data_IF_624455240763
#
_entry.id   IF_624455240763
#
_cell.length_a   1.000
_cell.length_b   1.000
_cell.length_c   1.000
_cell.angle_alpha   90.00
_cell.angle_beta   90.00
_cell.angle_gamma   90.00
#
_symmetry.space_group_name_H-M   'P 1'
#
loop_
_entity.id
_entity.type
_entity.pdbx_description
1 polymer ?
#
# COMPACT_ATOMS: atom_id res chain seq x y z
N UNK A 1 -36.09 6.49 -0.82
CA UNK A 1 -35.33 5.19 -1.68
C UNK A 1 -33.95 5.65 -1.44
N UNK A 2 -33.47 4.38 -0.60
CA UNK A 2 -31.95 3.98 -0.71
C UNK A 2 -31.87 3.18 -1.25
N UNK A 3 -31.05 3.89 -2.98
CA UNK A 3 -31.03 2.97 -3.68
C UNK A 3 -29.81 2.83 -3.64
N UNK A 4 -29.08 1.49 -3.62
CA UNK A 4 -27.43 0.64 -3.64
C UNK A 4 -27.23 0.52 -2.55
N UNK A 5 -26.80 -0.35 -1.90
CA UNK A 5 -26.28 -0.77 -0.50
C UNK A 5 -24.44 -1.47 -1.01
N UNK A 6 -24.51 -1.83 -2.15
CA UNK A 6 -23.40 -2.68 -2.54
C UNK A 6 -22.31 -1.62 -3.68
N UNK A 7 -21.01 -1.18 -3.35
CA UNK A 7 -20.40 -0.57 -4.57
C UNK A 7 -19.42 -0.94 -4.47
N UNK A 8 -18.94 -1.48 -6.02
CA UNK A 8 -17.61 -2.11 -6.39
C UNK A 8 -16.88 -1.38 -7.60
N UNK A 9 -15.60 -1.72 -7.49
CA UNK A 9 -14.94 -1.08 -8.75
C UNK A 9 -15.02 -1.74 -10.03
N UNK A 10 -16.28 -1.76 -11.05
CA UNK A 10 -16.32 -2.63 -11.99
C UNK A 10 -15.37 -2.26 -13.18
N UNK A 11 -14.60 -3.73 -13.45
CA UNK A 11 -13.55 -3.72 -13.99
C UNK A 11 -11.99 -3.50 -13.50
N UNK A 12 -12.08 -3.36 -12.23
CA UNK A 12 -10.99 -3.39 -11.60
C UNK A 12 -10.20 -4.60 -11.56
N UNK A 13 -8.65 -4.90 -12.12
CA UNK A 13 -8.33 -6.17 -12.69
C UNK A 13 -7.38 -6.79 -11.28
N UNK A 14 -6.94 -7.62 -11.34
CA UNK A 14 -6.31 -8.11 -10.28
C UNK A 14 -4.99 -8.27 -10.98
N UNK A 15 -4.08 -7.48 -10.41
CA UNK A 15 -2.46 -8.35 -10.21
C UNK A 15 -2.06 -8.66 -9.49
N UNK A 16 -1.79 -9.98 -9.09
CA UNK A 16 -0.41 -11.12 -8.26
C UNK A 16 0.73 -10.66 -7.99
N UNK A 17 1.39 -10.56 -7.50
CA UNK A 17 2.88 -9.71 -7.24
C UNK A 17 3.60 -11.05 -7.66
N UNK A 18 3.48 -12.26 -7.31
CA UNK A 18 3.89 -13.67 -7.49
C UNK A 18 3.74 -14.41 -9.11
N UNK A 19 4.28 -14.94 -9.32
CA UNK A 19 6.24 -15.03 -8.69
C UNK A 19 7.13 -14.38 -8.67
N UNK A 20 7.04 -13.20 -9.62
CA UNK A 20 8.19 -11.59 -9.78
C UNK A 20 8.81 -11.68 -8.66
N UNK A 21 7.34 -10.92 -7.67
CA UNK A 21 8.03 -9.98 -6.79
C UNK A 21 6.86 -10.54 -5.28
N UNK A 22 7.88 -11.41 -4.81
CA UNK A 22 7.34 -12.15 -3.44
C UNK A 22 7.04 -11.26 -2.50
N UNK A 23 7.75 -10.17 -2.28
CA UNK A 23 7.45 -9.37 -1.71
C UNK A 23 7.50 -8.18 -1.67
N UNK A 24 6.63 -7.60 -2.90
CA UNK A 24 6.16 -6.61 -3.71
C UNK A 24 4.55 -6.01 -3.60
N UNK A 25 3.85 -6.48 -2.02
CA UNK A 25 2.68 -6.38 -2.07
C UNK A 25 2.60 -4.84 -2.33
N UNK A 26 2.79 -3.70 -1.66
CA UNK A 26 2.77 -1.90 -1.87
C UNK A 26 2.58 -1.94 -3.44
N UNK A 27 3.89 -1.89 -3.98
CA UNK A 27 3.94 -1.79 -5.09
C UNK A 27 3.35 -2.26 -6.33
N UNK A 28 2.87 -4.08 -5.85
CA UNK A 28 1.49 -4.59 -6.86
C UNK A 28 1.07 -4.08 -6.88
N UNK A 29 -0.38 -3.45 -5.45
CA UNK A 29 -1.31 -2.84 -5.05
C UNK A 29 -1.30 -1.65 -5.58
N UNK A 30 -0.82 -0.47 -5.86
CA UNK A 30 -0.37 0.57 -6.60
C UNK A 30 -0.79 0.43 -7.64
N UNK A 31 0.54 -0.72 -8.43
CA UNK A 31 0.21 -0.58 -9.93
C UNK A 31 -1.47 -0.99 -10.49
N UNK A 32 -1.98 -1.81 -9.26
CA UNK A 32 -3.45 -1.75 -9.66
C UNK A 32 -4.24 -0.92 -9.87
N UNK A 33 -4.31 -0.02 -8.79
CA UNK A 33 -4.60 1.36 -9.00
C UNK A 33 -4.33 1.98 -9.77
N UNK A 34 -3.22 2.18 -10.43
CA UNK A 34 -2.80 3.07 -11.31
C UNK A 34 -3.20 2.41 -12.84
N UNK A 35 -3.63 1.51 -13.35
CA UNK A 35 -4.02 0.75 -14.13
C UNK A 35 -5.72 0.50 -14.11
N UNK A 36 -6.14 0.67 -13.13
CA UNK A 36 -7.76 1.05 -12.88
C UNK A 36 -8.15 2.58 -13.22
N UNK A 37 -6.62 3.26 -13.12
CA UNK A 37 -7.31 5.25 -13.64
C UNK A 37 -6.86 4.82 -15.25
N UNK A 38 -6.66 4.50 -15.60
CA UNK A 38 -6.27 4.20 -16.91
C UNK A 38 -5.13 4.10 -17.51
N UNK A 39 -3.72 4.43 -16.58
CA UNK A 39 -2.32 4.05 -16.35
C UNK A 39 -2.24 3.25 -16.81
N UNK A 40 -1.11 3.18 -17.73
CA UNK A 40 -0.44 1.59 -18.32
C UNK A 40 0.79 1.37 -17.58
N UNK A 41 0.99 0.89 -16.44
CA UNK A 41 2.26 0.60 -16.00
C UNK A 41 2.44 -1.07 -15.66
N UNK A 42 3.34 -2.01 -15.39
CA UNK A 42 3.48 -3.32 -14.81
C UNK A 42 4.05 -3.07 -13.65
N UNK A 43 3.88 -4.19 -12.79
CA UNK A 43 4.16 -3.87 -11.45
C UNK A 43 5.90 -4.05 -11.24
N UNK A 44 6.75 -4.96 -12.44
CA UNK A 44 7.91 -4.64 -12.76
C UNK A 44 8.40 -3.49 -12.72
N UNK A 45 7.54 -3.13 -13.97
CA UNK A 45 8.47 -1.96 -14.52
C UNK A 45 8.58 -0.78 -12.81
N UNK A 46 7.70 -0.77 -12.09
CA UNK A 46 6.70 0.08 -10.90
C UNK A 46 8.24 -0.34 -9.78
N UNK A 47 8.65 -1.80 -9.99
CA UNK A 47 9.55 -2.28 -8.57
C UNK A 47 11.19 -2.21 -9.45
N UNK A 48 11.08 -2.21 -10.72
CA UNK A 48 13.13 -1.96 -10.99
C UNK A 48 13.32 -0.60 -11.54
N UNK A 49 12.33 -0.20 -11.77
CA UNK A 49 12.79 0.97 -12.08
C UNK A 49 12.09 2.49 -11.21
N UNK A 50 11.36 2.55 -10.45
CA UNK A 50 10.49 3.43 -9.60
C UNK A 50 10.61 3.73 -8.02
N UNK A 51 10.26 1.98 -7.82
CA UNK A 51 10.48 2.65 -6.57
C UNK A 51 11.88 2.35 -5.52
N UNK A 52 11.69 3.60 -4.85
CA UNK A 52 13.24 3.92 -4.29
C UNK A 52 13.56 2.28 -3.58
N UNK A 53 14.72 2.28 -3.25
CA UNK A 53 15.22 0.75 -2.56
C UNK A 53 16.28 0.90 -1.32
N UNK A 54 16.63 0.49 -0.64
CA UNK A 54 17.73 0.70 0.48
C UNK A 54 18.39 -1.04 0.84
N UNK A 55 19.18 -1.59 0.47
CA UNK A 55 19.38 -2.30 1.57
C UNK A 55 19.16 -2.28 2.91
N UNK A 56 19.02 -4.06 3.11
CA UNK A 56 18.76 -3.96 4.97
C UNK A 56 20.08 -3.92 5.28
N UNK A 57 19.82 -3.07 6.65
CA UNK A 57 21.65 -2.83 7.14
C UNK A 57 20.83 -2.00 8.95
N UNK A 58 21.48 -2.99 9.76
CA UNK A 58 21.58 -2.47 11.38
C UNK A 58 22.49 -2.43 11.74
N UNK A 59 22.74 -0.97 12.80
CA UNK A 59 24.11 -0.83 13.54
C UNK A 59 23.57 -0.54 14.52
N UNK A 60 24.16 -0.34 15.65
CA UNK A 60 24.37 -0.11 17.06
C UNK A 60 24.71 1.81 17.07
N UNK A 61 23.67 2.61 17.20
CA UNK A 61 24.26 3.71 17.81
C UNK A 61 25.32 3.57 19.37
N UNK A 62 25.98 5.08 19.51
CA UNK A 62 26.28 5.50 20.19
C UNK A 62 25.60 5.07 21.62
N UNK A 63 24.50 5.93 21.67
CA UNK A 63 23.31 5.40 22.82
C UNK A 63 22.93 4.13 22.91
N UNK A 64 23.24 3.13 22.46
CA UNK A 64 22.92 1.56 22.40
C UNK A 64 21.71 1.51 21.85
N UNK A 65 21.16 2.04 20.87
CA UNK A 65 20.09 1.91 20.24
C UNK A 65 20.37 1.58 18.77
N UNK A 66 19.61 0.70 17.97
CA UNK A 66 19.89 -0.17 16.62
C UNK A 66 19.18 1.08 15.56
N UNK A 67 20.03 1.19 14.73
CA UNK A 67 19.56 2.14 13.58
C UNK A 67 19.16 1.60 12.02
N UNK A 68 18.93 2.43 11.17
CA UNK A 68 18.77 1.20 9.73
C UNK A 68 18.08 2.32 8.64
N UNK A 69 17.79 1.98 7.74
CA UNK A 69 17.03 2.67 6.88
C UNK A 69 15.62 2.79 7.00
N UNK A 70 15.40 4.06 6.25
CA UNK A 70 14.20 4.57 6.49
C UNK A 70 13.26 4.06 5.95
N UNK A 71 12.31 2.86 6.20
CA UNK A 71 11.23 2.03 5.53
C UNK A 71 9.99 2.84 4.88
N UNK A 72 9.95 4.25 5.25
CA UNK A 72 8.79 5.01 4.70
C UNK A 72 9.37 5.57 3.44
N UNK A 73 10.49 5.70 3.54
CA UNK A 73 10.74 6.23 2.22
C UNK A 73 11.10 5.40 1.04
N UNK A 74 11.91 4.62 1.58
CA UNK A 74 12.21 3.84 0.42
C UNK A 74 11.92 2.10 1.12
N UNK A 75 11.78 1.10 -0.13
CA UNK A 75 11.89 -0.08 -0.12
C UNK A 75 12.93 -0.93 0.82
N UNK A 76 13.03 -1.53 1.44
CA UNK A 76 14.43 -2.48 2.25
C UNK A 76 14.15 -4.10 1.66
N UNK A 77 15.22 -3.63 1.33
CA UNK A 77 15.89 -4.63 0.82
C UNK A 77 15.18 -5.46 -1.19
N UNK A 78 14.94 -6.33 -1.90
CA UNK A 78 14.77 -6.61 -2.93
C UNK A 78 13.69 -7.34 -2.91
N UNK A 79 12.49 -6.59 -3.56
CA UNK A 79 11.06 -7.15 -3.84
C UNK A 79 10.63 -8.34 -4.62
N UNK A 80 11.65 -8.88 -5.32
CA UNK A 80 12.42 -9.85 -6.42
C UNK A 80 12.20 -11.01 -5.38
N UNK A 81 12.96 -10.94 -3.96
CA UNK A 81 13.13 -11.85 -3.28
C UNK A 81 12.78 -11.65 -1.76
N UNK A 82 14.23 -10.99 -0.82
CA UNK A 82 14.84 -10.51 0.60
C UNK A 82 14.41 -9.21 0.78
N UNK A 83 12.85 -8.81 0.32
CA UNK A 83 12.69 -7.65 0.85
C UNK A 83 11.80 -7.39 2.11
N UNK A 84 11.16 -6.63 2.67
CA UNK A 84 10.82 -6.64 4.38
C UNK A 84 9.58 -6.06 3.97
N UNK A 85 9.31 -4.46 3.71
CA UNK A 85 8.53 -3.31 3.69
C UNK A 85 8.94 -2.45 3.21
N UNK A 86 7.76 -1.79 2.09
CA UNK A 86 8.07 -0.24 2.41
C UNK A 86 6.73 0.36 3.14
N UNK A 87 6.55 2.08 3.22
CA UNK A 87 5.76 2.71 3.75
C UNK A 87 5.50 3.44 2.66
N UNK A 88 4.30 4.36 2.14
CA UNK A 88 3.47 5.06 2.16
C UNK A 88 4.15 5.87 0.85
N UNK A 89 5.21 6.84 1.20
CA UNK A 89 6.55 7.77 0.68
C UNK A 89 7.53 6.83 -0.63
N UNK A 90 7.82 6.28 -0.37
CA UNK A 90 8.01 4.98 -0.85
C UNK A 90 7.47 4.70 -2.33
N UNK A 91 6.06 4.54 -2.23
CA UNK A 91 5.39 4.26 -3.11
C UNK A 91 4.53 5.07 -3.83
N UNK A 92 4.53 6.35 -3.51
CA UNK A 92 3.80 8.20 -3.65
C UNK A 92 5.30 8.14 -4.76
N UNK A 93 6.52 8.43 -4.61
CA UNK A 93 7.45 8.68 -5.15
C UNK A 93 7.66 7.47 -6.24
N UNK A 94 7.44 6.34 -6.15
CA UNK A 94 7.66 5.84 -7.19
C UNK A 94 6.72 6.01 -8.52
N UNK A 95 5.68 6.09 -7.95
CA UNK A 95 4.27 6.33 -8.86
C UNK A 95 4.37 7.78 -9.32
N UNK A 96 4.33 8.73 -8.26
CA UNK A 96 4.79 10.34 -9.15
C UNK A 96 5.80 10.10 -9.61
N UNK A 97 7.13 9.99 -9.60
CA UNK A 97 8.14 9.91 -10.65
C UNK A 97 7.18 9.08 -11.82
N UNK A 98 6.88 7.94 -11.91
CA UNK A 98 6.32 7.56 -13.13
C UNK A 98 5.12 8.65 -14.20
N UNK A 99 4.45 9.13 -13.37
CA UNK A 99 3.59 9.75 -13.73
C UNK A 99 3.91 11.53 -14.68
N UNK A 100 5.00 11.86 -13.92
CA UNK A 100 5.64 12.82 -14.31
C UNK A 100 6.31 12.28 -15.46
N UNK A 101 7.23 11.17 -16.05
CA UNK A 101 7.83 11.16 -16.95
C UNK A 101 6.39 11.42 -18.03
N UNK A 102 5.84 10.62 -17.88
CA UNK A 102 4.54 10.25 -18.84
C UNK A 102 4.01 11.46 -18.84
N UNK A 103 4.31 12.49 -18.51
CA UNK A 103 4.02 14.07 -18.06
C UNK A 103 1.41 13.28 -18.18
N UNK A 104 1.84 12.94 -16.98
CA UNK A 104 0.12 12.18 -17.07
C UNK A 104 -0.39 13.51 -16.24
N UNK A 105 -1.88 13.76 -15.83
CA UNK A 105 -2.44 14.88 -15.08
C UNK A 105 -2.76 13.82 -13.97
N UNK A 106 -2.35 12.88 -14.04
CA UNK A 106 -2.61 12.19 -12.44
C UNK A 106 -1.67 12.21 -11.36
N UNK A 107 -2.00 11.87 -10.41
CA UNK A 107 -1.28 12.14 -8.86
C UNK A 107 -1.69 11.21 -7.70
N UNK A 108 -0.65 10.48 -7.01
CA UNK A 108 -0.79 9.96 -6.27
C UNK A 108 -0.54 10.56 -4.53
N UNK A 109 -1.50 10.89 -4.08
CA UNK A 109 -1.72 11.63 -2.86
C UNK A 109 -1.72 10.83 -1.72
N UNK A 110 -0.88 11.13 -0.56
CA UNK A 110 -0.84 10.71 0.73
C UNK A 110 -2.37 10.71 1.30
N UNK A 111 -2.68 9.73 1.92
CA UNK A 111 -4.12 10.14 2.66
C UNK A 111 -4.03 9.50 4.12
N UNK A 112 -2.77 9.07 4.30
CA UNK A 112 -2.29 8.89 5.67
C UNK A 112 -3.01 9.26 7.13
N UNK A 113 -3.93 8.59 7.61
CA UNK A 113 -4.68 9.25 8.81
C UNK A 113 -6.29 9.22 8.45
N UNK A 114 -6.70 9.11 7.21
CA UNK A 114 -7.82 9.19 7.30
C UNK A 114 -9.00 8.25 7.49
N UNK A 115 -10.17 8.84 8.19
CA UNK A 115 -11.24 7.47 8.62
C UNK A 115 -11.89 6.33 7.43
N UNK A 116 -12.10 5.21 7.75
CA UNK A 116 -12.54 4.16 7.04
C UNK A 116 -13.97 4.56 6.56
N UNK A 117 -14.29 5.88 7.02
CA UNK A 117 -15.87 6.03 6.15
C UNK A 117 -15.47 7.09 5.19
N UNK A 118 -14.12 7.78 5.02
CA UNK A 118 -13.50 8.26 3.56
C UNK A 118 -13.04 7.34 2.93
N UNK A 119 -12.16 6.33 3.22
CA UNK A 119 -11.97 5.38 2.22
C UNK A 119 -13.61 5.17 1.48
N UNK A 120 -14.44 4.81 2.48
CA UNK A 120 -15.33 4.02 1.53
C UNK A 120 -16.12 5.21 0.76
N UNK A 121 -16.31 6.23 0.66
CA UNK A 121 -16.74 7.67 0.06
C UNK A 121 -15.86 7.62 -1.18
N UNK A 122 -14.69 7.53 -0.74
CA UNK A 122 -13.34 7.80 -2.22
C UNK A 122 -13.69 6.43 -3.07
N UNK A 123 -14.42 5.10 -2.71
CA UNK A 123 -14.60 4.13 -3.40
C UNK A 123 -15.92 4.17 -4.00
N UNK A 124 -16.61 4.68 -3.12
CA UNK A 124 -17.94 4.84 -4.06
C UNK A 124 -18.13 5.72 -5.20
N UNK A 125 -17.15 6.82 -4.94
CA UNK A 125 -16.78 7.99 -6.14
C UNK A 125 -15.98 7.20 -7.48
N UNK A 126 -15.36 6.41 -6.95
CA UNK A 126 -15.00 5.75 -8.31
C UNK A 126 -13.40 5.30 -8.03
N UNK A 127 -12.94 6.23 -6.81
CA UNK A 127 -11.67 6.14 -6.41
C UNK A 127 -11.10 4.55 -5.89
N UNK A 128 -10.07 3.96 -6.11
CA UNK A 128 -9.65 2.49 -5.16
C UNK A 128 -8.69 3.40 -4.44
N UNK A 129 -8.36 2.86 -3.39
CA UNK A 129 -7.41 3.36 -2.42
C UNK A 129 -6.38 1.94 -1.84
N UNK A 130 -5.27 2.74 -2.14
CA UNK A 130 -4.22 1.54 -1.82
C UNK A 130 -4.10 1.70 -0.56
N UNK A 131 -4.04 0.79 0.61
CA UNK A 131 -4.21 0.73 1.81
C UNK A 131 -3.22 -0.44 2.81
N UNK A 132 -2.06 0.23 3.69
CA UNK A 132 -1.25 -0.80 4.15
C UNK A 132 -2.31 -1.28 5.78
N UNK A 133 -2.33 -2.56 5.46
CA UNK A 133 -2.89 -3.55 6.75
C UNK A 133 -1.49 -4.81 6.69
N UNK A 134 -2.79 -5.67 7.01
CA UNK A 134 -1.86 -7.26 7.23
C UNK A 134 -2.07 -8.21 6.48
N UNK A 135 -1.31 -9.32 6.20
CA UNK A 135 -1.77 -10.28 5.21
C UNK A 135 -3.09 -11.08 5.93
N UNK A 136 -3.99 -11.20 4.99
CA UNK A 136 -5.40 -11.98 5.37
C UNK A 136 -6.06 -11.06 6.53
N UNK A 137 -5.58 -10.11 6.51
CA UNK A 137 -5.98 -8.86 8.15
C UNK A 137 -6.37 -9.50 9.15
N UNK A 138 -5.49 -10.41 9.34
CA UNK A 138 -4.86 -11.03 10.93
C UNK A 138 -4.53 -10.24 11.76
N UNK A 139 -4.39 -10.12 12.95
CA UNK A 139 -3.41 -9.19 13.76
C UNK A 139 -2.22 -9.11 13.65
N UNK A 140 -1.53 -8.03 13.52
CA UNK A 140 -0.24 -7.85 13.33
C UNK A 140 0.82 -8.76 13.98
N UNK A 141 1.43 -9.31 14.01
CA UNK A 141 2.55 -10.54 14.64
C UNK A 141 3.59 -9.39 15.01
N UNK A 142 4.44 -9.64 15.69
CA UNK A 142 5.67 -9.03 16.49
C UNK A 142 6.15 -8.37 15.82
N UNK A 143 6.36 -7.28 15.93
CA UNK A 143 7.43 -6.43 15.31
C UNK A 143 8.64 -6.12 15.33
N UNK A 144 9.75 -5.61 14.54
CA UNK A 144 10.83 -5.49 15.04
C UNK A 144 11.20 -4.02 14.27
N UNK A 145 11.68 -3.30 15.01
CA UNK A 145 12.09 -1.75 14.21
C UNK A 145 13.49 -1.34 15.06
N UNK A 146 13.76 -0.12 14.73
CA UNK A 146 15.41 0.27 14.24
C UNK A 146 14.89 2.09 14.32
N UNK A 147 15.57 2.87 14.80
CA UNK A 147 15.89 4.51 14.29
C UNK A 147 16.10 4.74 13.47
N UNK A 148 15.51 5.56 12.49
CA UNK A 148 16.22 5.94 11.08
C UNK A 148 17.45 7.02 11.73
N UNK A 149 18.53 7.24 10.76
CA UNK A 149 19.67 8.10 11.25
C UNK A 149 19.25 9.55 11.42
N UNK A 150 18.02 9.91 11.08
CA UNK A 150 17.35 11.44 11.86
C UNK A 150 16.44 10.74 12.90
N UNK A 151 16.22 9.77 13.76
CA UNK A 151 16.14 10.08 14.51
C UNK A 151 14.55 9.19 14.79
N UNK A 152 14.19 9.33 13.90
CA UNK A 152 12.42 8.59 13.87
C UNK A 152 12.33 6.72 14.10
N UNK A 153 11.47 6.39 15.18
CA UNK A 153 11.42 4.81 15.38
C UNK A 153 10.86 4.36 13.90
N UNK A 154 10.82 3.95 13.40
CA UNK A 154 10.31 2.68 12.21
C UNK A 154 10.29 1.21 12.99
N UNK A 155 8.66 0.78 12.50
CA UNK A 155 8.99 -1.17 12.31
C UNK A 155 8.47 -1.80 11.45
N UNK A 156 8.04 -3.25 11.32
CA UNK A 156 7.55 -4.00 10.45
C UNK A 156 7.26 -5.30 11.41
N UNK A 157 6.39 -5.58 10.49
CA UNK A 157 6.06 -7.37 11.00
C UNK A 157 5.83 -7.63 9.53
N UNK A 158 6.40 -9.39 9.91
CA UNK A 158 6.65 -10.24 8.76
C UNK A 158 5.08 -10.25 8.24
N UNK A 159 4.25 -9.85 8.50
CA UNK A 159 2.80 -10.09 8.02
C UNK A 159 1.92 -8.38 7.97
N UNK A 160 2.75 -7.55 7.85
CA UNK A 160 2.89 -6.30 7.00
C UNK A 160 2.49 -6.40 5.50
N UNK A 161 1.49 -5.84 5.06
CA UNK A 161 0.79 -6.06 3.89
C UNK A 161 0.47 -4.63 2.88
N UNK A 162 0.16 -4.97 1.98
CA UNK A 162 -0.24 -3.78 0.59
C UNK A 162 -1.18 -3.97 0.11
N UNK A 163 -2.66 -3.46 0.05
CA UNK A 163 -3.68 -4.36 -0.89
C UNK A 163 -4.57 -3.10 -1.25
N UNK A 164 -5.80 -3.32 -1.83
CA UNK A 164 -6.87 -2.39 -2.40
C UNK A 164 -8.08 -2.23 -2.09
N UNK A 165 -8.67 -1.17 -1.64
CA UNK A 165 -9.95 -1.59 -1.66
C UNK A 165 -10.64 -1.12 -2.19
N UNK A 166 -11.52 -1.93 -3.07
CA UNK A 166 -12.05 -1.90 -4.31
C UNK A 166 -13.88 -1.45 -4.64
N UNK A 167 -14.06 -2.10 -3.30
CA UNK A 167 -15.99 -2.40 -2.79
C UNK A 167 -16.54 -1.87 -1.35
N UNK A 168 -17.30 -1.72 -1.20
CA UNK A 168 -18.27 -1.61 0.48
C UNK A 168 -19.52 -1.98 -0.23
N UNK A 169 -19.73 -3.12 0.96
CA UNK A 169 -20.97 -4.15 0.95
C UNK A 169 -21.62 -4.11 2.34
N UNK A 170 -22.33 -3.84 2.51
CA UNK A 170 -23.24 -3.54 4.34
C UNK A 170 -21.73 -3.67 5.41
N UNK A 171 -21.84 -4.84 5.33
CA UNK A 171 -21.13 -4.78 7.05
C UNK A 171 -19.63 -5.52 6.12
N UNK A 172 -19.22 -5.31 4.83
CA UNK A 172 -18.16 -5.65 4.24
C UNK A 172 -17.09 -4.91 3.31
N UNK A 173 -15.91 -5.14 3.13
CA UNK A 173 -15.58 -4.94 2.34
C UNK A 173 -14.61 -5.41 1.15
N UNK A 174 -14.72 -5.25 -0.45
CA UNK A 174 -13.69 -5.71 -0.88
C UNK A 174 -12.72 -5.68 -1.39
N UNK A 175 -11.44 -6.37 -0.91
CA UNK A 175 -9.62 -6.29 -1.00
C UNK A 175 -9.70 -6.44 -2.29
N UNK A 176 -8.89 -5.86 -3.19
CA UNK A 176 -7.64 -6.88 -4.00
C UNK A 176 -6.81 -6.64 -3.43
N UNK A 177 -6.93 -7.71 -3.13
CA UNK A 177 -5.00 -8.64 -2.51
C UNK A 177 -3.85 -9.30 -3.68
N UNK A 178 -3.06 -8.43 -3.89
CA UNK A 178 -1.66 -8.88 -4.47
C UNK A 178 -1.14 -10.50 -4.20
N UNK A 179 -1.47 -11.27 -3.27
CA UNK A 179 -1.34 -12.74 -3.00
C UNK A 179 -2.24 -12.93 -2.99
N UNK A 180 -3.37 -12.88 -2.47
CA UNK A 180 -5.25 -13.76 -2.19
C UNK A 180 -6.18 -13.49 -3.46
N UNK A 181 -5.34 -12.48 -4.27
CA UNK A 181 -6.55 -12.23 -5.34
C UNK A 181 -7.60 -11.17 -4.50
N UNK A 182 -9.28 -11.33 -4.95
CA UNK A 182 -10.52 -10.65 -4.68
C UNK A 182 -10.69 -11.30 -3.58
N UNK A 183 -11.01 -10.36 -2.33
CA UNK A 183 -11.30 -11.27 -0.73
C UNK A 183 -12.37 -10.20 -0.17
N UNK A 184 -13.41 -11.00 0.24
CA UNK A 184 -14.34 -10.42 1.29
C UNK A 184 -13.82 -10.24 2.49
N UNK A 185 -13.53 -8.83 3.32
CA UNK A 185 -13.61 -8.76 4.68
C UNK A 185 -14.89 -8.19 5.54
N UNK A 186 -14.66 -8.63 6.79
CA UNK A 186 -15.73 -7.66 7.93
C UNK A 186 -15.03 -6.45 7.91
N UNK A 187 -16.30 -5.32 8.11
CA UNK A 187 -15.53 -4.22 7.74
C UNK A 187 -15.02 -3.36 8.95
N UNK A 188 -15.50 -4.23 10.54
CA UNK A 188 -14.90 -4.23 12.10
C UNK A 188 -13.14 -5.14 12.04
N UNK A 189 -13.28 -6.11 11.33
CA UNK A 189 -11.98 -6.27 10.78
C UNK A 189 -11.06 -5.60 10.24
N UNK A 190 -11.38 -5.28 8.98
CA UNK A 190 -10.52 -4.41 8.04
C UNK A 190 -10.24 -2.92 9.18
N UNK A 191 -11.54 -2.02 9.67
CA UNK A 191 -11.26 -1.36 9.92
C UNK A 191 -9.78 -1.67 11.48
N UNK A 192 -10.16 -2.34 12.20
CA UNK A 192 -8.70 -2.54 13.85
C UNK A 192 -7.82 -2.51 12.62
N UNK A 193 -7.43 -3.61 12.03
CA UNK A 193 -6.52 -3.64 11.12
C UNK A 193 -5.66 -2.36 10.57
N UNK A 194 -6.64 -1.79 9.65
CA UNK A 194 -6.35 -0.57 9.33
C UNK A 194 -5.54 0.73 9.88
N UNK A 195 -6.11 0.47 11.17
CA UNK A 195 -5.83 1.53 12.51
C UNK A 195 -4.65 0.93 13.01
N UNK A 196 -4.96 -0.25 13.29
CA UNK A 196 -3.42 -1.38 14.03
C UNK A 196 -1.87 -0.71 12.82
N UNK A 197 -2.58 -0.64 11.81
CA UNK A 197 -1.24 -0.24 10.41
C UNK A 197 -0.97 1.05 10.36
N UNK A 198 -1.43 2.53 10.96
CA UNK A 198 -1.51 3.76 11.27
C UNK A 198 -2.39 4.22 10.34
N UNK A 199 -3.41 3.80 9.96
CA UNK A 199 -4.10 4.47 8.93
C UNK A 199 -3.67 4.77 7.49
N UNK A 200 -2.78 3.77 7.11
CA UNK A 200 -1.74 4.40 6.03
C UNK A 200 -2.42 4.28 4.81
N UNK A 201 -2.85 5.37 3.57
CA UNK A 201 -3.54 4.61 2.57
C UNK A 201 -3.30 6.13 1.47
N UNK A 202 -3.13 5.43 0.31
CA UNK A 202 -3.14 6.89 -0.61
C UNK A 202 -3.98 6.06 -1.47
N UNK A 203 -4.27 7.59 -2.63
CA UNK A 203 -5.25 7.35 -4.07
C UNK A 203 -4.84 8.06 -5.12
N UNK A 204 -5.57 7.82 -6.14
CA UNK A 204 -4.93 8.84 -7.32
C UNK A 204 -6.28 10.03 -7.33
N UNK A 205 -5.43 11.28 -7.53
CA UNK A 205 -6.27 12.60 -8.18
C UNK A 205 -5.40 12.71 -9.39
N UNK A 206 -6.81 13.34 -10.25
CA UNK A 206 -6.48 14.20 -11.32
C UNK A 206 -5.96 15.56 -10.73
N UNK A 207 -5.01 16.04 -11.35
CA UNK A 207 -4.47 17.78 -11.03
C UNK A 207 -5.58 18.25 -12.03
N UNK A 208 -6.53 19.42 -11.50
CA UNK A 208 -7.27 20.04 -11.73
C UNK A 208 -6.34 20.91 -13.32
#
# INVERSE_FOLDING_TARGET
MLKRKRYALRGFKLILQNPELPTGCEITAMTMAMNYCGIRVSKMEMAEKYLPRRPYHIFLGADQRAYGPDLENYFIGDPRGKGYVCGPKAVIKAANDYLREHRSSWRVLEKTGAEPQELYRWVHQGTPVVVWVTISMKERKKAVGWYTEDGKYVDWSRNDHGAVLIGVENKRVLIADPISGKVKYKKETFEKIYEDRGRKCVILSKSD
#
